data_IF_078544710596
#
_entry.id   IF_078544710596
#
_cell.length_a   1.000
_cell.length_b   1.000
_cell.length_c   1.000
_cell.angle_alpha   90.00
_cell.angle_beta   90.00
_cell.angle_gamma   90.00
#
_symmetry.space_group_name_H-M   'P 1'
#
loop_
_entity.id
_entity.type
_entity.pdbx_description
1 polymer ?
#
# COMPACT_ATOMS: atom_id res chain seq x y z
N UNK A 1 7.31 -16.66 -26.07
CA UNK A 1 7.49 -17.41 -24.70
C UNK A 1 9.15 -17.88 -25.05
N UNK A 2 9.68 -17.65 -23.92
CA UNK A 2 11.18 -18.10 -23.70
C UNK A 2 10.48 -20.04 -23.13
N UNK A 3 11.68 -20.45 -23.73
CA UNK A 3 11.96 -21.93 -23.40
C UNK A 3 12.17 -21.89 -21.73
N UNK A 4 12.79 -20.95 -20.69
CA UNK A 4 12.80 -20.78 -19.89
C UNK A 4 12.11 -20.79 -18.98
N UNK A 5 11.42 -19.86 -19.36
CA UNK A 5 9.76 -19.78 -18.34
C UNK A 5 8.71 -21.18 -18.88
N UNK A 6 8.70 -21.47 -20.04
CA UNK A 6 7.99 -23.33 -19.70
C UNK A 6 8.79 -23.99 -19.09
N UNK A 7 10.08 -23.96 -18.29
CA UNK A 7 10.39 -24.65 -17.40
C UNK A 7 9.91 -24.61 -15.88
N UNK A 8 9.79 -23.32 -15.56
CA UNK A 8 9.68 -22.35 -14.39
C UNK A 8 7.40 -22.97 -14.19
N UNK A 9 6.88 -22.52 -15.47
CA UNK A 9 5.40 -23.35 -15.66
C UNK A 9 4.86 -24.56 -15.15
N UNK A 10 5.80 -25.62 -15.81
CA UNK A 10 5.67 -26.94 -15.98
C UNK A 10 5.94 -27.35 -14.36
N UNK A 11 6.55 -26.32 -13.60
CA UNK A 11 6.91 -27.16 -12.39
C UNK A 11 6.16 -26.12 -11.09
N UNK A 12 6.16 -25.19 -10.86
CA UNK A 12 5.13 -24.13 -10.28
C UNK A 12 4.47 -23.02 -10.87
N UNK A 13 3.29 -23.40 -11.55
CA UNK A 13 2.63 -22.38 -12.74
C UNK A 13 1.76 -21.46 -11.93
N UNK A 14 1.66 -21.63 -10.89
CA UNK A 14 0.67 -20.71 -10.22
C UNK A 14 2.09 -19.60 -9.40
N UNK A 15 3.02 -20.34 -8.94
CA UNK A 15 3.99 -18.83 -8.51
C UNK A 15 4.48 -18.39 -9.69
N UNK A 16 4.49 -18.83 -10.95
CA UNK A 16 5.15 -18.27 -11.94
C UNK A 16 4.08 -17.06 -12.13
N UNK A 17 2.92 -17.76 -12.44
CA UNK A 17 1.16 -16.68 -12.99
C UNK A 17 1.29 -15.45 -11.83
N UNK A 18 1.47 -15.88 -10.33
CA UNK A 18 1.23 -14.80 -9.14
C UNK A 18 2.87 -14.05 -9.35
N UNK A 19 3.61 -14.25 -9.46
CA UNK A 19 4.77 -13.32 -9.90
C UNK A 19 5.22 -12.40 -11.02
N UNK A 20 4.42 -12.98 -12.16
CA UNK A 20 4.24 -12.43 -13.03
C UNK A 20 3.46 -11.25 -12.78
N UNK A 21 2.27 -11.40 -12.92
CA UNK A 21 1.30 -10.55 -12.35
C UNK A 21 1.35 -9.54 -11.25
N UNK A 22 1.89 -10.21 -10.18
CA UNK A 22 2.75 -9.09 -9.13
C UNK A 22 3.62 -8.05 -9.35
N UNK A 23 4.86 -8.39 -10.67
CA UNK A 23 5.74 -7.77 -10.61
C UNK A 23 5.71 -6.16 -11.30
N UNK A 24 4.34 -5.81 -12.21
CA UNK A 24 3.88 -4.64 -12.44
C UNK A 24 3.58 -3.51 -11.67
N UNK A 25 2.72 -4.12 -10.44
CA UNK A 25 2.10 -3.54 -9.56
C UNK A 25 3.60 -2.92 -8.06
N UNK A 26 4.32 -3.31 -8.32
CA UNK A 26 5.67 -3.06 -7.68
C UNK A 26 7.06 -2.94 -8.11
N UNK A 27 6.72 -2.15 -9.17
CA UNK A 27 7.98 -1.74 -9.84
C UNK A 27 7.91 0.10 -10.23
N UNK A 28 8.95 0.21 -10.61
CA UNK A 28 9.20 1.71 -10.83
C UNK A 28 8.17 2.86 -10.97
N UNK A 29 7.10 2.55 -11.55
CA UNK A 29 5.86 3.00 -11.42
C UNK A 29 5.31 3.35 -10.45
N UNK A 30 5.91 3.26 -8.86
CA UNK A 30 5.46 3.84 -7.72
C UNK A 30 6.69 5.07 -7.59
N UNK A 31 7.76 5.51 -8.65
CA UNK A 31 8.56 6.39 -8.53
C UNK A 31 7.69 7.75 -8.84
N UNK A 32 6.92 7.43 -10.09
CA UNK A 32 5.50 7.96 -10.69
C UNK A 32 4.22 8.99 -9.86
N UNK A 33 3.98 7.49 -8.91
CA UNK A 33 3.00 7.97 -8.10
C UNK A 33 3.54 8.97 -7.10
N UNK A 34 4.76 8.32 -6.54
CA UNK A 34 5.60 9.50 -5.84
C UNK A 34 5.16 11.29 -6.44
N UNK A 35 5.68 11.09 -7.49
CA UNK A 35 5.99 12.02 -8.03
C UNK A 35 4.67 13.16 -8.24
N UNK A 36 3.94 12.50 -8.71
CA UNK A 36 2.41 13.00 -8.77
C UNK A 36 1.89 13.70 -7.75
N UNK A 37 1.49 12.63 -6.70
CA UNK A 37 1.10 12.55 -5.28
C UNK A 37 1.90 13.66 -4.60
N UNK A 38 3.05 14.17 -4.67
CA UNK A 38 4.26 15.04 -3.77
C UNK A 38 3.53 16.40 -3.46
N UNK A 39 2.74 16.56 -2.94
CA UNK A 39 2.65 17.76 -2.28
C UNK A 39 3.83 18.47 -1.71
N UNK A 40 4.08 17.78 -0.47
CA UNK A 40 5.25 18.94 0.13
C UNK A 40 5.96 17.66 0.89
N UNK A 41 6.46 16.65 0.08
CA UNK A 41 7.63 15.59 0.64
C UNK A 41 8.85 15.88 -0.03
N UNK A 42 9.78 16.10 0.53
CA UNK A 42 11.74 15.61 0.19
C UNK A 42 11.94 14.40 -0.29
N UNK A 43 12.35 14.74 -1.44
CA UNK A 43 12.90 13.54 -2.20
C UNK A 43 14.47 13.60 -1.23
N UNK A 44 14.06 12.19 -0.93
CA UNK A 44 15.63 11.90 -0.03
C UNK A 44 16.26 11.18 -0.87
N UNK A 45 17.35 10.70 -0.99
CA UNK A 45 18.31 10.20 -1.66
C UNK A 45 18.04 8.79 -2.27
N UNK A 46 17.01 8.56 -1.87
CA UNK A 46 16.24 7.33 -2.38
C UNK A 46 15.39 7.18 -3.27
N UNK A 47 14.99 5.83 -4.23
CA UNK A 47 13.65 6.38 -4.89
C UNK A 47 12.68 5.54 -3.95
N UNK A 48 11.27 6.12 -4.02
CA UNK A 48 10.15 5.75 -3.25
C UNK A 48 9.87 4.36 -3.61
N UNK A 49 10.16 3.42 -4.76
CA UNK A 49 10.09 2.31 -5.12
C UNK A 49 10.85 1.19 -4.32
N UNK A 50 12.27 1.65 -4.33
CA UNK A 50 13.31 1.06 -3.63
C UNK A 50 12.92 0.65 -1.77
N UNK A 51 11.97 1.71 -1.09
CA UNK A 51 11.10 1.66 -0.02
C UNK A 51 10.11 1.04 0.37
N UNK A 52 9.33 1.26 -0.74
CA UNK A 52 7.87 0.45 -1.06
C UNK A 52 8.16 -1.02 -1.06
N UNK A 53 9.57 -1.38 -1.69
CA UNK A 53 9.72 -2.94 -1.91
C UNK A 53 10.20 -3.61 -0.63
N UNK A 54 11.14 -2.71 -0.28
CA UNK A 54 11.56 -3.44 1.64
C UNK A 54 10.39 -3.07 2.52
N UNK A 55 9.19 -2.40 2.63
CA UNK A 55 8.08 -2.42 3.35
C UNK A 55 7.57 -3.24 3.06
N UNK A 56 6.85 -3.81 1.60
CA UNK A 56 6.43 -4.71 1.20
C UNK A 56 7.07 -6.26 2.05
N UNK A 57 8.44 -5.86 1.93
CA UNK A 57 8.97 -7.50 2.39
C UNK A 57 8.37 -7.75 3.43
N UNK A 58 8.39 -6.54 4.25
CA UNK A 58 8.03 -7.12 6.06
C UNK A 58 6.48 -6.92 6.23
N UNK A 59 5.37 -6.37 5.29
CA UNK A 59 4.27 -6.57 5.33
C UNK A 59 3.93 -8.10 4.94
N UNK A 60 4.40 -8.80 4.04
CA UNK A 60 4.50 -9.91 3.31
C UNK A 60 4.85 -10.95 4.02
N UNK A 61 5.93 -10.24 5.27
CA UNK A 61 6.36 -11.27 6.11
C UNK A 61 7.75 -12.08 5.45
N UNK A 62 7.97 -11.81 4.45
CA UNK A 62 9.45 -12.19 3.87
C UNK A 62 10.43 -11.60 4.41
N UNK A 63 10.61 -10.70 5.45
CA UNK A 63 11.35 -9.78 6.29
C UNK A 63 10.39 -10.07 7.37
N UNK A 64 11.58 -9.92 8.80
CA UNK A 64 10.75 -9.72 10.01
C UNK A 64 10.77 -8.54 10.93
N UNK A 65 11.45 -7.57 9.93
CA UNK A 65 11.29 -6.26 10.57
C UNK A 65 11.97 -5.70 9.19
N UNK A 66 11.82 -3.68 9.47
CA UNK A 66 12.59 -3.01 8.55
C UNK A 66 14.03 -3.41 8.43
N UNK A 67 14.61 -3.39 9.28
CA UNK A 67 16.55 -3.78 9.29
C UNK A 67 16.55 -4.79 8.72
N UNK A 68 15.93 -5.86 8.30
CA UNK A 68 15.91 -7.15 7.90
C UNK A 68 16.00 -6.58 6.39
N UNK A 69 14.71 -5.91 5.84
CA UNK A 69 14.29 -5.65 4.98
C UNK A 69 15.34 -4.31 4.02
N UNK A 70 15.93 -3.25 4.99
CA UNK A 70 16.96 -2.34 4.56
C UNK A 70 18.01 -3.37 4.32
N UNK A 71 18.64 -4.15 4.89
CA UNK A 71 19.89 -5.17 4.32
C UNK A 71 19.87 -5.65 3.31
N UNK A 72 18.95 -6.40 3.42
CA UNK A 72 18.38 -6.77 2.02
C UNK A 72 18.77 -5.98 0.84
N UNK A 73 17.84 -4.71 1.09
CA UNK A 73 17.83 -3.92 -0.31
C UNK A 73 18.80 -2.92 -0.47
N UNK A 74 20.02 -3.25 0.29
CA UNK A 74 20.76 -1.93 0.57
C UNK A 74 21.79 -1.22 -0.37
N UNK A 75 21.92 -2.45 -1.71
CA UNK A 75 22.22 -1.70 -3.05
C UNK A 75 21.48 -1.49 -4.16
N UNK A 76 20.30 -1.32 -3.61
CA UNK A 76 18.63 -0.93 -4.30
C UNK A 76 18.23 0.54 -3.95
N UNK A 77 18.26 0.64 -1.92
CA UNK A 77 18.10 1.66 -1.54
C UNK A 77 19.64 2.66 -1.76
N UNK A 78 20.57 2.52 -1.33
CA UNK A 78 21.67 3.66 -1.53
C UNK A 78 22.02 5.07 -0.35
N UNK A 79 21.54 4.49 -0.12
CA UNK A 79 21.41 5.50 1.73
C UNK A 79 21.35 4.64 2.74
N UNK A 80 21.66 5.83 3.63
CA UNK A 80 22.04 5.20 5.07
C UNK A 80 20.74 4.76 5.65
N UNK A 81 20.79 3.99 6.92
CA UNK A 81 19.71 3.23 7.39
C UNK A 81 18.94 4.21 8.02
N UNK A 82 19.74 5.55 8.93
CA UNK A 82 18.54 6.97 9.27
C UNK A 82 17.88 7.04 8.08
N UNK A 83 18.43 7.74 6.58
CA UNK A 83 17.94 8.09 5.95
C UNK A 83 16.63 7.43 5.18
N UNK A 84 16.83 5.34 5.31
CA UNK A 84 15.74 4.71 5.10
C UNK A 84 14.37 4.65 5.95
N UNK A 85 14.84 4.93 7.15
CA UNK A 85 13.85 5.48 8.67
C UNK A 85 13.38 6.33 8.08
N UNK A 86 13.57 7.32 8.19
CA UNK A 86 13.20 9.06 8.56
C UNK A 86 12.36 9.03 7.08
N UNK A 87 12.84 8.23 5.65
CA UNK A 87 11.75 8.53 4.46
C UNK A 87 10.93 7.33 4.48
N UNK A 88 10.68 6.22 5.45
CA UNK A 88 9.51 5.47 5.93
C UNK A 88 8.60 5.92 6.97
N UNK A 89 9.20 6.74 7.81
CA UNK A 89 8.05 7.86 8.57
C UNK A 89 7.29 9.03 7.92
N UNK A 90 8.63 9.18 6.79
CA UNK A 90 7.89 10.52 6.14
C UNK A 90 6.58 10.35 5.10
N UNK A 91 6.06 9.14 5.12
CA UNK A 91 5.50 8.90 4.22
C UNK A 91 4.08 9.14 4.27
N UNK A 92 3.47 10.10 3.79
CA UNK A 92 2.14 10.89 4.20
C UNK A 92 0.87 9.65 3.27
N UNK A 93 -0.03 10.34 4.05
CA UNK A 93 -1.11 8.99 4.39
C UNK A 93 -1.39 9.24 2.96
N UNK A 94 -2.00 10.34 2.07
CA UNK A 94 -2.56 10.31 0.12
C UNK A 94 -1.49 9.95 -0.37
N UNK A 95 -0.16 9.48 -0.17
CA UNK A 95 0.69 9.12 -1.51
C UNK A 95 0.57 7.07 -0.94
N UNK A 96 0.03 6.81 0.40
CA UNK A 96 0.01 5.26 0.45
C UNK A 96 -1.50 4.95 -0.34
N UNK A 97 -2.84 6.08 -0.19
CA UNK A 97 -3.50 6.00 -0.74
C UNK A 97 -3.89 5.75 -1.98
N UNK A 98 -2.62 7.07 -2.85
CA UNK A 98 -2.76 7.42 -4.31
C UNK A 98 -1.84 5.60 -4.61
N UNK A 99 -1.41 5.56 -4.03
CA UNK A 99 -0.36 3.85 -4.10
C UNK A 99 -1.78 2.99 -4.67
N UNK A 100 -2.70 2.58 -3.63
CA UNK A 100 -3.75 2.26 -3.72
C UNK A 100 -4.60 1.90 -5.23
N UNK A 101 -4.96 3.17 -5.25
CA UNK A 101 -5.33 3.78 -6.39
C UNK A 101 -4.85 3.49 -7.72
N UNK A 102 -3.59 3.56 -7.94
CA UNK A 102 -2.80 3.29 -9.10
C UNK A 102 -2.81 1.92 -9.36
N UNK A 103 -2.24 0.90 -8.11
CA UNK A 103 -2.49 -0.27 -8.53
C UNK A 103 -3.56 -0.96 -8.84
N UNK A 104 -4.78 -0.20 -8.17
CA UNK A 104 -6.10 -0.95 -8.72
C UNK A 104 -6.16 -0.72 -10.29
N UNK A 105 -5.98 0.99 -10.94
CA UNK A 105 -5.99 1.45 -12.13
C UNK A 105 -5.62 0.25 -12.91
N UNK A 106 -3.97 -0.17 -12.75
CA UNK A 106 -3.14 -1.38 -13.32
C UNK A 106 -3.88 -2.11 -13.50
N UNK A 107 -4.50 -3.02 -12.47
CA UNK A 107 -5.01 -4.22 -12.15
C UNK A 107 -6.61 -4.46 -12.87
N UNK A 108 -7.58 -3.16 -13.22
CA UNK A 108 -8.65 -2.70 -13.96
C UNK A 108 -8.20 -3.63 -15.64
N UNK A 109 -6.51 -2.56 -16.33
CA UNK A 109 -6.10 -2.38 -17.41
C UNK A 109 -5.92 -4.00 -17.46
N UNK A 110 -5.49 -4.19 -16.88
CA UNK A 110 -4.54 -5.81 -16.88
C UNK A 110 -6.13 -6.88 -16.97
N UNK A 111 -7.19 -6.62 -16.12
CA UNK A 111 -8.50 -7.52 -16.10
C UNK A 111 -9.02 -7.34 -17.73
N UNK A 112 -8.91 -5.89 -18.15
CA UNK A 112 -10.02 -5.29 -19.39
C UNK A 112 -9.14 -6.47 -20.35
N UNK A 113 -7.31 -6.41 -20.25
CA UNK A 113 -6.68 -7.17 -21.58
C UNK A 113 -7.10 -8.43 -22.00
N UNK A 114 -7.47 -9.11 -20.10
CA UNK A 114 -7.77 -10.49 -20.13
C UNK A 114 -9.24 -10.60 -20.38
N UNK A 115 -9.89 -9.96 -20.95
CA UNK A 115 -10.98 -10.07 -21.30
C UNK A 115 -12.08 -10.38 -20.14
N UNK A 116 -11.62 -10.12 -19.16
CA UNK A 116 -12.57 -10.10 -17.88
C UNK A 116 -13.74 -9.72 -17.86
N UNK A 117 -14.58 -10.70 -17.01
CA UNK A 117 -15.87 -10.08 -17.17
C UNK A 117 -16.50 -9.38 -15.87
N UNK A 118 -16.97 -8.43 -15.87
CA UNK A 118 -17.07 -7.82 -13.98
C UNK A 118 -18.64 -9.00 -13.60
N UNK A 119 -18.63 -9.17 -12.27
CA UNK A 119 -19.68 -9.74 -11.67
C UNK A 119 -21.24 -8.98 -11.67
N UNK A 120 -21.98 -9.31 -11.82
CA UNK A 120 -23.44 -8.88 -12.00
C UNK A 120 -23.86 -8.96 -10.44
N UNK A 121 -23.88 -8.42 -9.30
CA UNK A 121 -24.22 -8.55 -8.19
C UNK A 121 -25.63 -8.06 -8.05
N UNK A 122 -25.38 -6.90 -7.82
CA UNK A 122 -26.74 -6.51 -8.18
C UNK A 122 -27.41 -5.55 -9.50
N UNK A 123 -28.34 -5.98 -10.09
CA UNK A 123 -28.76 -5.08 -10.96
C UNK A 123 -29.02 -3.64 -11.31
N UNK A 124 -28.38 -2.83 -12.26
CA UNK A 124 -28.01 -1.23 -12.18
C UNK A 124 -27.43 -0.46 -11.06
N UNK A 125 -26.69 -1.27 -10.42
CA UNK A 125 -25.65 -1.13 -9.06
C UNK A 125 -24.31 -1.32 -9.01
N UNK A 126 -23.81 -0.24 -8.75
CA UNK A 126 -22.27 -1.11 -8.63
C UNK A 126 -21.84 -0.92 -7.02
N UNK A 127 -21.35 -2.19 -6.51
CA UNK A 127 -21.51 -2.60 -4.89
C UNK A 127 -20.16 -2.51 -4.68
N UNK A 128 -20.10 -1.89 -3.29
CA UNK A 128 -19.03 -1.83 -2.81
C UNK A 128 -18.50 -2.82 -1.68
N UNK A 129 -17.53 -3.56 -0.91
CA UNK A 129 -17.97 -3.76 -0.02
C UNK A 129 -16.87 -2.78 0.91
N UNK A 130 -16.78 -2.68 2.48
CA UNK A 130 -16.04 -1.81 2.68
C UNK A 130 -15.74 -2.59 4.17
N UNK A 131 -14.13 -2.37 4.12
CA UNK A 131 -13.72 -2.52 5.34
C UNK A 131 -12.49 -2.00 6.15
N UNK A 132 -12.31 -2.45 7.37
CA UNK A 132 -11.35 -0.94 8.29
C UNK A 132 -11.03 -1.42 9.20
N UNK A 133 -9.91 -0.80 9.60
CA UNK A 133 -8.99 -1.10 10.57
C UNK A 133 -8.70 -0.12 11.48
N UNK A 134 -8.47 -0.31 12.69
CA UNK A 134 -7.88 1.33 14.03
C UNK A 134 -6.53 0.85 13.47
N UNK A 135 -5.68 2.24 13.37
CA UNK A 135 -4.20 2.02 13.05
C UNK A 135 -4.08 2.37 14.38
N UNK A 136 -2.76 1.50 14.99
CA UNK A 136 -1.80 1.39 16.17
C UNK A 136 -1.94 3.14 16.48
N UNK A 137 -1.84 3.15 17.95
CA UNK A 137 -1.61 4.29 18.41
C UNK A 137 -0.69 4.81 18.45
N UNK A 138 0.43 6.15 17.65
CA UNK A 138 1.33 6.00 17.81
C UNK A 138 1.74 7.48 18.58
N UNK A 139 1.11 7.85 19.34
CA UNK A 139 1.20 9.20 20.59
C UNK A 139 0.34 9.12 22.24
N UNK A 140 1.22 9.47 22.72
CA UNK A 140 0.82 9.48 23.95
C UNK A 140 0.18 10.59 24.13
N UNK A 141 -0.85 10.12 25.52
CA UNK A 141 -1.80 11.56 25.53
C UNK A 141 -1.72 12.61 26.37
N UNK A 142 -1.99 14.01 24.86
CA UNK A 142 -1.44 15.12 25.36
C UNK A 142 -1.70 15.44 27.12
N UNK A 143 -0.37 16.36 27.41
CA UNK A 143 -0.42 16.39 28.82
C UNK A 143 -1.46 17.23 29.87
N UNK A 144 -2.31 18.32 28.74
CA UNK A 144 -3.72 18.89 29.02
C UNK A 144 -4.56 17.82 28.92
N UNK A 145 -4.93 16.60 28.32
CA UNK A 145 -5.82 15.97 28.46
C UNK A 145 -6.10 14.83 29.61
N UNK A 146 -4.80 14.82 30.46
CA UNK A 146 -4.31 13.78 31.26
C UNK A 146 -5.52 13.16 32.03
N UNK A 147 -6.53 14.70 32.82
CA UNK A 147 -7.28 15.07 33.57
C UNK A 147 -8.87 14.32 33.27
N UNK A 148 -9.28 15.15 31.71
CA UNK A 148 -10.00 14.56 31.26
C UNK A 148 -10.42 13.18 31.26
N UNK A 149 -12.03 12.64 31.09
CA UNK A 149 -12.41 11.38 31.07
C UNK A 149 -12.64 11.19 29.31
N UNK A 150 -11.41 10.45 28.91
CA UNK A 150 -11.89 10.10 27.96
C UNK A 150 -10.71 9.44 27.27
N UNK A 151 -10.49 8.59 25.91
CA UNK A 151 -9.01 8.44 25.38
C UNK A 151 -8.90 8.61 23.90
N UNK A 152 -7.69 9.33 23.57
CA UNK A 152 -7.91 9.61 21.66
C UNK A 152 -8.18 8.54 21.30
N UNK A 153 -9.29 8.67 20.27
CA UNK A 153 -9.93 7.61 19.16
C UNK A 153 -8.51 7.13 18.45
N UNK A 154 -7.98 5.87 18.19
CA UNK A 154 -7.28 5.88 17.57
C UNK A 154 -7.47 6.12 15.70
N UNK A 155 -6.18 6.07 14.69
CA UNK A 155 -6.56 6.35 13.64
C UNK A 155 -7.24 5.53 12.99
N UNK A 156 -8.15 5.28 11.59
CA UNK A 156 -8.93 4.31 10.71
C UNK A 156 -8.00 4.21 9.32
N UNK A 157 -8.07 3.04 8.89
CA UNK A 157 -7.83 3.02 7.85
C UNK A 157 -9.19 2.08 7.20
N UNK A 158 -9.86 2.62 5.82
CA UNK A 158 -10.89 1.91 5.44
C UNK A 158 -10.52 1.70 4.12
N UNK A 159 -10.75 0.24 3.60
CA UNK A 159 -10.55 0.08 2.44
C UNK A 159 -11.77 -0.12 1.30
N UNK A 160 -11.82 -0.29 0.04
CA UNK A 160 -13.01 -0.43 -0.34
C UNK A 160 -13.29 -1.51 -1.45
N UNK A 161 -13.48 -2.38 -1.19
CA UNK A 161 -13.79 -3.59 -2.38
C UNK A 161 -14.77 -3.17 -3.16
N UNK A 162 -13.88 -3.68 -4.92
CA UNK A 162 -14.89 -3.46 -6.03
C UNK A 162 -15.54 -5.18 -6.00
N UNK A 163 -17.14 -4.88 -5.75
CA UNK A 163 -17.29 -6.55 -5.84
C UNK A 163 -17.42 -6.86 -7.45
N UNK A 164 -17.61 -5.98 -8.32
CA UNK A 164 -17.74 -6.13 -10.10
C UNK A 164 -16.50 -6.99 -9.99
N UNK A 165 -15.45 -5.95 -9.86
CA UNK A 165 -13.96 -6.05 -10.14
C UNK A 165 -12.74 -6.59 -9.47
N UNK A 166 -13.60 -7.19 -7.80
CA UNK A 166 -12.70 -8.05 -7.28
C UNK A 166 -11.63 -7.80 -6.59
N UNK A 167 -11.48 -6.35 -6.53
CA UNK A 167 -10.27 -5.82 -6.05
C UNK A 167 -10.87 -4.82 -4.93
N UNK A 168 -9.57 -4.27 -4.20
CA UNK A 168 -9.42 -3.12 -3.68
C UNK A 168 -9.31 -1.68 -4.68
N UNK A 169 -10.09 -1.03 -4.62
CA UNK A 169 -9.96 0.14 -5.35
C UNK A 169 -9.63 1.78 -5.15
N UNK A 170 -9.80 1.93 -3.54
CA UNK A 170 -9.93 3.18 -2.91
C UNK A 170 -9.11 2.18 -1.24
N UNK A 171 -8.22 3.15 -0.53
CA UNK A 171 -8.65 3.21 0.58
C UNK A 171 -8.28 5.06 1.20
N UNK A 172 -8.97 4.65 2.33
CA UNK A 172 -8.96 6.23 3.32
C UNK A 172 -7.96 5.69 4.21
N UNK A 173 -6.82 6.67 4.85
CA UNK A 173 -6.19 6.88 6.08
C UNK A 173 -6.02 8.24 6.40
N UNK A 174 -7.16 7.59 7.61
CA UNK A 174 -7.83 8.63 8.91
C UNK A 174 -7.13 8.68 9.95
N UNK A 175 -5.80 9.83 10.07
CA UNK A 175 -4.71 9.47 10.94
C UNK A 175 -4.77 10.47 12.05
N UNK A 176 -5.70 11.24 12.21
CA UNK A 176 -6.10 11.96 13.41
C UNK A 176 -7.19 11.19 13.75
N UNK A 177 -6.97 11.60 15.36
CA UNK A 177 -7.89 10.74 16.47
C UNK A 177 -8.54 12.04 17.17
N UNK A 178 -8.15 13.26 17.07
CA UNK A 178 -8.62 14.35 17.15
C UNK A 178 -9.45 15.16 16.34
N UNK A 179 -9.83 14.84 14.95
CA UNK A 179 -10.56 15.00 14.12
C UNK A 179 -12.49 14.28 14.17
N UNK A 180 -12.13 12.97 14.59
CA UNK A 180 -13.17 12.07 14.78
C UNK A 180 -14.07 12.40 15.83
N UNK A 181 -13.00 13.06 17.36
CA UNK A 181 -13.93 13.52 18.38
C UNK A 181 -14.98 14.62 18.29
N UNK A 182 -14.74 15.51 17.27
CA UNK A 182 -15.52 16.72 16.28
C UNK A 182 -16.93 15.91 16.17
N UNK A 183 -16.54 14.80 15.80
CA UNK A 183 -17.78 14.44 14.96
C UNK A 183 -19.27 13.79 15.36
N UNK A 184 -19.05 13.53 16.77
CA UNK A 184 -19.81 13.25 17.91
C UNK A 184 -20.61 14.42 18.31
#
# INVERSE_FOLDING_TARGET
MSKLLHKFIGKCPFAVMTRMLAVPFICKHLDDVFETSRVHQYQGESAFSAVALAVADVTLNFCDNLNQAYIQHKEQLRVEVTSFYDKVKGIRPGLSEAVVRHSAEQAIQLQDELEFQPWSILSGYECFDIDGNHLPRTDKRLKQLRDSPGAPLPGKVVARFNLQRQLFDRAYLLVDAHDQELAT
#
